data_IF_332347056094
#
_entry.id   IF_332347056094
#
_cell.length_a   1.000
_cell.length_b   1.000
_cell.length_c   1.000
_cell.angle_alpha   90.00
_cell.angle_beta   90.00
_cell.angle_gamma   90.00
#
_symmetry.space_group_name_H-M   'P 1'
#
loop_
_entity.id
_entity.type
_entity.pdbx_description
1 polymer ?
#
# COMPACT_ATOMS: atom_id res chain seq x y z
N UNK A 1 16.58 -10.44 -0.73
CA UNK A 1 15.40 -10.16 -1.22
C UNK A 1 14.84 -11.87 -1.13
N UNK A 2 13.40 -11.41 -0.64
CA UNK A 2 12.75 -12.91 -0.29
C UNK A 2 11.29 -12.99 -1.46
N UNK A 3 11.75 -13.59 -2.10
CA UNK A 3 10.47 -14.20 -3.31
C UNK A 3 8.54 -13.71 -2.42
N UNK A 4 7.89 -12.95 -2.59
CA UNK A 4 6.85 -12.80 -2.13
C UNK A 4 5.68 -12.79 -3.17
N UNK A 5 5.43 -14.74 -3.26
CA UNK A 5 4.82 -14.59 -4.83
C UNK A 5 2.74 -13.49 -4.52
N UNK A 6 2.72 -12.70 -5.44
CA UNK A 6 1.38 -11.78 -5.54
C UNK A 6 0.54 -12.30 -6.64
N UNK A 7 -0.72 -12.16 -6.08
CA UNK A 7 -1.64 -12.57 -7.53
C UNK A 7 -1.30 -11.13 -8.30
N UNK A 8 -1.76 -11.57 -9.37
CA UNK A 8 -1.66 -10.36 -10.83
C UNK A 8 -2.92 -9.31 -10.13
N UNK A 9 -2.46 -7.84 -10.62
CA UNK A 9 -3.41 -6.84 -10.33
C UNK A 9 -3.29 -5.98 -8.90
N UNK A 10 -2.84 -7.10 -7.55
CA UNK A 10 -2.61 -6.88 -6.16
C UNK A 10 -1.34 -6.01 -5.97
N UNK A 11 -0.84 -5.34 -5.02
CA UNK A 11 0.33 -4.38 -4.72
C UNK A 11 0.55 -4.86 -3.18
N UNK A 12 1.05 -4.23 -2.78
CA UNK A 12 1.69 -4.28 -1.10
C UNK A 12 2.30 -3.40 -0.85
N UNK A 13 2.74 -3.14 0.43
CA UNK A 13 3.33 -1.80 0.85
C UNK A 13 3.52 -1.88 2.40
N UNK A 14 4.13 -1.61 3.40
CA UNK A 14 4.51 -1.72 4.55
C UNK A 14 3.67 -0.95 5.45
N UNK A 15 3.32 -1.07 6.43
CA UNK A 15 2.71 0.02 7.31
C UNK A 15 3.61 1.38 7.81
N UNK A 16 3.75 2.40 8.39
CA UNK A 16 2.25 2.81 7.92
C UNK A 16 2.04 3.47 6.49
N UNK A 17 3.10 3.37 5.52
CA UNK A 17 3.20 4.27 4.12
C UNK A 17 1.49 4.10 3.49
N UNK A 18 1.10 2.84 3.61
CA UNK A 18 -0.53 3.00 2.77
C UNK A 18 -1.72 3.38 3.83
N UNK A 19 -1.73 3.59 4.91
CA UNK A 19 -2.52 4.03 6.01
C UNK A 19 -3.30 5.29 5.01
N UNK A 20 -2.75 6.06 4.52
CA UNK A 20 -3.37 7.18 3.56
C UNK A 20 -4.85 6.77 2.58
N UNK A 21 -4.09 5.38 1.95
CA UNK A 21 -5.67 4.63 1.37
C UNK A 21 -6.43 4.29 2.13
N UNK A 22 -6.63 4.10 3.63
CA UNK A 22 -7.78 3.66 3.79
C UNK A 22 -8.95 4.42 4.17
N UNK A 23 -10.10 3.92 3.50
CA UNK A 23 -11.51 4.32 3.21
C UNK A 23 -11.67 4.84 4.76
N UNK A 24 -11.94 5.90 5.70
CA UNK A 24 -12.10 6.43 6.97
C UNK A 24 -13.72 6.05 6.81
N UNK A 25 -14.95 5.82 6.13
CA UNK A 25 -16.24 5.43 6.12
C UNK A 25 -16.55 3.86 5.96
N UNK A 26 -15.66 2.65 5.73
CA UNK A 26 -15.51 1.66 5.30
C UNK A 26 -14.92 0.72 6.06
N UNK A 27 -15.79 0.22 7.63
CA UNK A 27 -15.14 -0.36 8.18
C UNK A 27 -16.68 -1.30 8.54
N UNK A 28 -15.85 -2.98 9.27
CA UNK A 28 -16.98 -3.82 9.73
C UNK A 28 -17.95 -2.81 10.72
N UNK A 29 -19.49 -3.17 10.74
CA UNK A 29 -20.08 -2.58 11.63
C UNK A 29 -20.25 -2.96 12.99
N UNK A 30 -19.64 -4.19 12.96
CA UNK A 30 -19.71 -4.77 14.47
C UNK A 30 -18.01 -4.75 15.74
N UNK A 31 -17.49 -4.66 14.79
CA UNK A 31 -16.13 -4.35 15.50
C UNK A 31 -15.58 -3.24 15.09
N UNK A 32 -15.82 -2.45 14.05
CA UNK A 32 -15.24 -1.20 13.70
C UNK A 32 -13.81 -1.17 13.22
N UNK A 33 -13.80 -2.40 12.53
CA UNK A 33 -12.47 -2.76 11.50
C UNK A 33 -12.09 -2.24 10.63
N UNK A 34 -11.46 -1.39 10.43
CA UNK A 34 -11.19 -1.27 9.05
C UNK A 34 -11.05 -2.18 8.12
N UNK A 35 -11.09 -1.87 6.57
CA UNK A 35 -11.50 -2.76 5.31
C UNK A 35 -9.97 -2.68 4.73
N UNK A 36 -9.22 -2.86 5.82
CA UNK A 36 -7.52 -2.42 5.41
C UNK A 36 -7.12 -3.53 4.02
N UNK A 37 -7.47 -4.55 3.94
CA UNK A 37 -6.81 -6.00 3.35
C UNK A 37 -7.20 -5.74 1.88
N UNK A 38 -8.54 -4.71 1.19
CA UNK A 38 -8.78 -4.96 0.16
C UNK A 38 -9.63 -3.52 -0.42
N UNK A 39 -8.41 -2.81 -0.47
CA UNK A 39 -8.40 -1.37 -1.11
C UNK A 39 -8.47 -1.17 -2.43
N UNK A 40 -9.34 -0.51 -3.43
CA UNK A 40 -9.38 -0.41 -4.51
C UNK A 40 -8.40 0.37 -4.57
N UNK A 41 -7.56 0.59 -5.81
CA UNK A 41 -6.60 1.53 -6.05
C UNK A 41 -6.13 1.82 -7.33
N UNK A 42 -5.78 2.96 -8.12
CA UNK A 42 -5.39 3.20 -9.25
C UNK A 42 -3.66 3.36 -9.27
N UNK A 43 -3.04 2.41 -9.76
CA UNK A 43 -1.36 3.06 -10.00
C UNK A 43 -1.16 4.17 -10.79
N UNK A 44 -0.19 5.38 -10.78
CA UNK A 44 -0.27 6.02 -11.78
C UNK A 44 1.67 6.24 -11.40
N UNK A 45 2.16 6.89 -12.62
CA UNK A 45 3.77 6.91 -12.58
C UNK A 45 3.73 7.82 -11.47
N UNK A 46 4.63 8.13 -10.83
CA UNK A 46 5.69 9.20 -9.42
C UNK A 46 5.99 10.13 -10.68
N UNK A 47 5.37 11.88 -10.51
CA UNK A 47 5.76 13.05 -10.82
C UNK A 47 6.69 13.57 -10.26
N UNK A 48 7.66 12.96 -8.68
CA UNK A 48 8.33 13.07 -8.00
C UNK A 48 9.26 12.29 -8.65
N UNK A 49 10.73 13.34 -8.92
CA UNK A 49 12.29 12.73 -8.95
C UNK A 49 12.65 12.81 -7.45
N UNK A 50 12.52 11.97 -6.76
CA UNK A 50 13.40 11.53 -6.05
C UNK A 50 14.95 10.78 -6.15
N UNK A 51 15.55 11.92 -5.60
CA UNK A 51 17.61 11.95 -5.85
C UNK A 51 17.22 9.98 -5.05
N UNK A 52 18.35 9.05 -6.17
CA UNK A 52 18.39 7.76 -6.00
C UNK A 52 19.34 7.91 -4.86
N UNK A 53 18.44 7.08 -3.91
CA UNK A 53 19.38 6.97 -2.23
C UNK A 53 20.75 5.65 -3.39
N UNK A 54 21.80 6.35 -2.95
CA UNK A 54 23.37 5.88 -2.58
C UNK A 54 23.57 4.69 -1.80
N UNK A 55 23.26 3.48 -1.71
CA UNK A 55 23.94 2.74 -0.51
C UNK A 55 25.29 2.43 -0.99
N UNK A 56 26.09 2.83 -0.20
CA UNK A 56 27.84 2.70 0.15
C UNK A 56 27.94 1.36 -0.03
N UNK A 57 28.77 0.99 -0.45
CA UNK A 57 29.05 -0.67 -0.55
C UNK A 57 29.84 -1.08 0.70
#
# INVERSE_FOLDING_TARGET
>A
VIDYPMPRGAIAGYYPELNPLLPLDYFDEISGTPAAKSIPVKVVPSVASAAPIRIAG
#
